data_IF_780403895944
#
_entry.id   IF_780403895944
#
_cell.length_a   1.000
_cell.length_b   1.000
_cell.length_c   1.000
_cell.angle_alpha   90.00
_cell.angle_beta   90.00
_cell.angle_gamma   90.00
#
_symmetry.space_group_name_H-M   'P 1'
#
loop_
_entity.id
_entity.type
_entity.pdbx_description
1 polymer ?
#
# COMPACT_ATOMS: atom_id res chain seq x y z
N UNK A 1 -44.97 -41.07 55.57
CA UNK A 1 -43.38 -40.45 55.95
C UNK A 1 -43.33 -38.99 55.95
N UNK A 2 -43.62 -38.14 56.96
CA UNK A 2 -43.00 -37.63 58.09
C UNK A 2 -42.17 -36.74 57.00
N UNK A 3 -41.80 -35.13 58.20
CA UNK A 3 -41.22 -34.42 57.83
C UNK A 3 -40.93 -33.41 56.70
N UNK A 4 -40.84 -31.98 56.35
CA UNK A 4 -40.52 -31.45 57.60
C UNK A 4 -41.30 -29.82 56.99
N UNK A 5 -41.66 -28.80 57.92
CA UNK A 5 -42.01 -27.69 58.06
C UNK A 5 -40.83 -26.26 58.23
N UNK A 6 -40.48 -25.45 58.01
CA UNK A 6 -40.98 -23.84 58.09
C UNK A 6 -40.79 -22.75 57.40
N UNK A 7 -41.27 -21.99 57.08
CA UNK A 7 -41.55 -20.69 58.28
C UNK A 7 -40.07 -19.75 58.51
N UNK A 8 -40.65 -18.52 57.20
CA UNK A 8 -41.43 -17.33 57.68
C UNK A 8 -40.12 -16.44 57.03
N UNK A 9 -41.47 -15.50 56.04
CA UNK A 9 -41.79 -13.71 56.80
C UNK A 9 -40.18 -12.50 56.72
N UNK A 10 -40.93 -11.66 55.56
CA UNK A 10 -40.49 -10.09 55.84
C UNK A 10 -41.00 -9.99 54.23
N UNK A 11 -41.82 -8.97 53.76
CA UNK A 11 -42.39 -7.89 54.64
C UNK A 11 -41.84 -6.90 54.19
N UNK A 12 -42.61 -6.19 53.45
CA UNK A 12 -42.22 -4.44 53.16
C UNK A 12 -43.52 -4.13 51.37
N UNK A 13 -44.06 -3.90 51.37
CA UNK A 13 -45.23 -2.49 50.44
C UNK A 13 -44.15 -1.94 49.87
N UNK A 14 -43.75 -1.11 48.51
CA UNK A 14 -45.32 -1.09 48.38
C UNK A 14 -45.07 -0.26 46.90
N UNK A 15 -46.62 -0.62 45.93
CA UNK A 15 -46.53 0.65 44.81
C UNK A 15 -45.90 1.41 43.68
N UNK A 16 -46.32 1.81 42.89
CA UNK A 16 -46.36 2.39 41.60
C UNK A 16 -46.38 1.92 40.26
N UNK A 17 -46.75 1.24 39.24
CA UNK A 17 -47.80 2.17 38.33
C UNK A 17 -47.10 2.85 37.86
N UNK A 18 -47.11 2.42 35.84
CA UNK A 18 -46.69 3.30 34.98
C UNK A 18 -45.36 3.51 34.38
N UNK A 19 -44.77 3.48 33.32
CA UNK A 19 -45.38 4.02 32.30
C UNK A 19 -44.54 3.21 30.63
N UNK A 20 -45.67 2.87 29.65
CA UNK A 20 -44.91 2.04 28.27
C UNK A 20 -43.69 3.31 27.70
N UNK A 21 -43.06 3.42 27.65
CA UNK A 21 -41.80 3.98 27.01
C UNK A 21 -41.67 3.33 25.52
N UNK A 22 -42.10 3.34 24.29
CA UNK A 22 -42.24 3.62 22.75
C UNK A 22 -40.25 3.83 22.64
N UNK A 23 -40.20 2.27 22.99
CA UNK A 23 -38.08 2.23 22.03
C UNK A 23 -38.15 3.28 20.90
N UNK A 24 -37.67 4.19 20.48
CA UNK A 24 -37.53 5.08 19.75
C UNK A 24 -36.24 4.70 18.57
N UNK A 25 -35.83 3.23 17.79
CA UNK A 25 -34.36 3.38 17.26
C UNK A 25 -34.26 4.70 16.50
N UNK A 26 -33.48 5.20 16.44
CA UNK A 26 -32.52 6.49 15.85
C UNK A 26 -31.60 5.60 14.82
N UNK A 27 -32.26 5.78 13.53
CA UNK A 27 -31.72 5.34 12.00
C UNK A 27 -31.37 6.50 11.56
N UNK A 28 -29.94 6.20 10.85
CA UNK A 28 -29.34 7.52 10.06
C UNK A 28 -29.05 8.23 10.31
N UNK A 29 -27.99 8.75 10.56
CA UNK A 29 -27.21 10.15 10.12
C UNK A 29 -25.61 9.95 10.21
N UNK A 30 -25.08 8.22 10.00
CA UNK A 30 -23.39 8.67 9.69
C UNK A 30 -23.03 9.11 8.41
N UNK A 31 -22.73 10.33 8.87
CA UNK A 31 -22.10 11.29 8.17
C UNK A 31 -20.61 10.49 7.79
N UNK A 32 -20.66 9.08 6.62
CA UNK A 32 -19.34 9.23 6.03
C UNK A 32 -17.88 10.46 5.83
N UNK A 33 -17.40 10.41 6.77
CA UNK A 33 -16.29 11.32 6.95
C UNK A 33 -15.94 10.87 5.28
N UNK A 34 -16.25 11.53 4.65
CA UNK A 34 -15.63 11.83 2.94
C UNK A 34 -14.21 11.77 3.22
N UNK A 35 -13.77 10.54 3.20
CA UNK A 35 -11.60 10.53 3.33
C UNK A 35 -11.62 11.66 2.33
N UNK A 36 -10.48 12.65 2.60
CA UNK A 36 -10.35 13.49 1.82
C UNK A 36 -9.69 12.99 0.43
N UNK A 37 -10.04 13.33 -0.67
CA UNK A 37 -9.71 12.43 -1.68
C UNK A 37 -8.64 13.49 -1.84
N UNK A 38 -7.03 12.42 -2.00
CA UNK A 38 -6.00 12.33 -1.12
C UNK A 38 -5.31 13.90 -2.64
N UNK A 39 -5.30 14.76 -2.02
CA UNK A 39 -4.86 15.90 -3.33
C UNK A 39 -3.66 15.06 -3.76
N UNK A 40 -4.53 14.93 -5.33
CA UNK A 40 -3.59 14.63 -6.42
C UNK A 40 -2.70 16.02 -6.40
N UNK A 41 -1.45 15.50 -6.83
CA UNK A 41 -0.09 16.93 -7.02
C UNK A 41 -0.28 17.17 -8.22
N UNK A 42 0.36 18.47 -8.74
CA UNK A 42 0.23 18.40 -10.12
C UNK A 42 1.11 17.72 -10.83
N UNK A 43 0.23 17.90 -12.30
CA UNK A 43 0.73 17.30 -13.22
C UNK A 43 2.59 17.31 -13.26
N UNK A 44 2.41 17.88 -13.55
CA UNK A 44 4.38 18.56 -13.90
C UNK A 44 5.29 18.04 -13.38
N UNK A 45 4.93 18.30 -11.60
CA UNK A 45 5.63 17.69 -10.30
C UNK A 45 4.99 16.22 -10.35
N UNK A 46 4.41 15.78 -11.03
CA UNK A 46 4.32 14.01 -10.93
C UNK A 46 5.50 13.54 -11.81
N UNK A 47 5.15 14.37 -13.50
CA UNK A 47 6.38 13.70 -14.31
C UNK A 47 7.83 13.82 -14.10
N UNK A 48 8.25 15.30 -13.31
CA UNK A 48 9.25 15.70 -12.52
C UNK A 48 10.06 14.48 -11.59
N UNK A 49 9.07 14.25 -10.50
CA UNK A 49 8.95 13.44 -9.85
C UNK A 49 9.44 12.06 -10.41
N UNK A 50 8.24 11.23 -11.30
CA UNK A 50 8.73 10.00 -12.19
C UNK A 50 10.10 9.82 -12.86
N UNK A 51 10.19 11.21 -13.64
CA UNK A 51 11.22 11.19 -14.45
C UNK A 51 12.53 11.22 -14.02
N UNK A 52 12.86 12.03 -12.50
CA UNK A 52 13.86 11.66 -11.39
C UNK A 52 14.32 10.62 -11.23
N UNK A 53 12.95 9.58 -10.79
CA UNK A 53 13.15 8.42 -9.86
C UNK A 53 13.64 7.68 -11.27
N UNK A 54 13.36 7.40 -12.55
CA UNK A 54 13.33 6.78 -13.26
C UNK A 54 15.01 6.67 -13.84
N UNK A 55 15.46 8.23 -13.38
CA UNK A 55 17.16 8.19 -14.15
C UNK A 55 17.95 7.68 -12.92
N UNK A 56 17.70 7.74 -11.97
CA UNK A 56 17.86 7.53 -10.39
C UNK A 56 17.93 6.19 -10.52
N UNK A 57 17.10 4.99 -11.17
CA UNK A 57 17.07 4.00 -11.66
C UNK A 57 18.46 3.59 -11.98
N UNK A 58 18.35 4.11 -13.30
CA UNK A 58 19.56 3.72 -14.81
C UNK A 58 20.59 3.90 -14.05
N UNK A 59 20.98 5.10 -13.36
CA UNK A 59 22.25 5.30 -12.64
C UNK A 59 22.69 3.83 -11.70
N UNK A 60 21.35 3.85 -10.99
CA UNK A 60 21.75 2.84 -9.63
C UNK A 60 22.32 1.58 -10.23
N UNK A 61 21.34 1.37 -11.98
CA UNK A 61 21.99 0.31 -12.16
C UNK A 61 23.21 -0.14 -12.77
N UNK A 62 23.68 0.95 -13.20
CA UNK A 62 25.51 0.72 -13.39
C UNK A 62 26.28 -0.22 -13.47
N UNK A 63 26.63 -0.27 -12.15
CA UNK A 63 27.12 -2.00 -11.49
C UNK A 63 26.78 -3.51 -12.18
N UNK A 64 25.58 -3.11 -12.64
CA UNK A 64 25.12 -4.53 -13.02
C UNK A 64 25.33 -5.17 -14.41
N UNK A 65 25.67 -3.73 -15.04
CA UNK A 65 26.57 -4.01 -16.72
C UNK A 65 27.07 -5.02 -17.26
N UNK A 66 27.82 -5.24 -18.48
CA UNK A 66 29.13 -6.11 -18.85
C UNK A 66 30.20 -5.47 -18.37
N UNK A 67 30.95 -6.27 -17.57
CA UNK A 67 30.95 -7.82 -17.88
C UNK A 67 30.62 -8.75 -16.94
N UNK A 68 29.93 -7.79 -15.65
CA UNK A 68 29.28 -8.12 -14.01
C UNK A 68 28.41 -9.68 -14.49
N UNK A 69 27.43 -8.58 -16.05
CA UNK A 69 26.54 -9.82 -16.37
C UNK A 69 26.15 -9.47 -17.67
N UNK A 70 26.72 -10.40 -18.68
CA UNK A 70 26.99 -10.11 -19.80
C UNK A 70 25.40 -10.19 -20.66
N UNK A 71 24.30 -10.75 -20.33
CA UNK A 71 22.96 -10.44 -20.79
C UNK A 71 22.19 -9.04 -20.09
N UNK A 72 22.72 -8.56 -18.92
CA UNK A 72 21.87 -7.50 -18.25
C UNK A 72 21.64 -6.32 -18.99
N UNK A 73 20.49 -6.01 -19.70
CA UNK A 73 20.00 -4.62 -20.30
C UNK A 73 19.05 -3.64 -20.19
N UNK A 74 19.14 -2.51 -20.08
CA UNK A 74 17.92 -1.80 -19.70
C UNK A 74 17.93 -0.54 -20.80
N UNK A 75 16.05 -1.07 -21.04
CA UNK A 75 15.72 -0.10 -22.08
C UNK A 75 14.27 1.09 -21.55
N UNK A 76 14.66 2.47 -21.35
CA UNK A 76 13.44 2.97 -21.68
C UNK A 76 13.08 3.62 -22.73
N UNK A 77 11.42 3.34 -22.15
CA UNK A 77 10.64 3.13 -24.03
C UNK A 77 10.02 4.87 -23.45
N UNK A 78 9.72 4.82 -24.52
CA UNK A 78 9.00 6.09 -24.94
C UNK A 78 7.30 6.70 -24.73
N UNK A 79 7.15 5.50 -23.32
CA UNK A 79 6.02 5.37 -22.68
C UNK A 79 6.10 5.35 -21.31
N UNK A 80 7.63 6.22 -21.06
CA UNK A 80 7.96 6.40 -19.28
C UNK A 80 7.68 4.74 -19.12
N UNK A 81 8.53 4.34 -19.71
CA UNK A 81 8.63 2.75 -18.78
C UNK A 81 10.17 2.07 -19.11
N UNK A 82 10.80 1.89 -17.79
CA UNK A 82 12.12 1.35 -17.89
C UNK A 82 11.87 -0.58 -18.16
N UNK A 83 12.65 -0.74 -18.61
CA UNK A 83 12.23 -2.40 -18.84
C UNK A 83 14.22 -2.79 -18.08
N UNK A 84 14.37 -3.67 -17.45
CA UNK A 84 14.89 -4.34 -17.01
C UNK A 84 14.91 -5.88 -17.76
N UNK A 85 16.29 -6.14 -18.64
CA UNK A 85 16.20 -7.65 -18.87
C UNK A 85 17.77 -7.78 -18.27
N UNK A 86 17.45 -9.71 -17.56
CA UNK A 86 18.36 -10.23 -17.37
C UNK A 86 18.68 -11.33 -18.00
N UNK A 87 18.97 -12.07 -17.58
CA UNK A 87 19.54 -13.33 -18.64
C UNK A 87 18.49 -14.13 -18.19
N UNK A 88 17.71 -14.16 -17.23
CA UNK A 88 16.52 -15.05 -16.98
C UNK A 88 15.63 -14.69 -16.97
N UNK A 89 14.89 -13.11 -16.68
CA UNK A 89 14.04 -12.64 -16.14
C UNK A 89 13.82 -11.27 -17.06
N UNK A 90 12.62 -10.49 -16.91
CA UNK A 90 12.42 -9.00 -17.18
C UNK A 90 11.42 -8.66 -16.50
N UNK A 91 11.88 -7.56 -15.77
CA UNK A 91 11.18 -6.65 -14.84
C UNK A 91 10.96 -5.24 -15.72
N UNK A 92 9.71 -4.74 -15.34
CA UNK A 92 8.86 -3.25 -16.05
C UNK A 92 8.38 -2.46 -14.83
N UNK A 93 9.28 -1.37 -14.45
CA UNK A 93 9.02 0.34 -14.16
C UNK A 93 8.21 0.79 -15.08
N UNK A 94 6.49 1.35 -14.64
CA UNK A 94 6.14 2.11 -15.99
C UNK A 94 5.29 3.15 -14.73
N UNK A 95 5.41 4.22 -15.73
CA UNK A 95 4.99 5.46 -14.76
C UNK A 95 3.49 5.37 -15.15
N UNK A 96 2.54 5.66 -14.37
CA UNK A 96 1.07 5.74 -14.67
C UNK A 96 0.64 7.18 -14.44
N UNK A 97 0.60 8.24 -15.37
CA UNK A 97 0.32 9.56 -15.57
C UNK A 97 -1.05 9.99 -14.86
N UNK A 98 -1.83 9.66 -15.34
CA UNK A 98 -3.49 9.34 -15.07
C UNK A 98 -3.95 9.04 -13.33
N UNK A 99 -3.05 8.03 -12.86
CA UNK A 99 -3.41 7.57 -11.45
C UNK A 99 -2.07 8.26 -10.05
N UNK A 100 -1.01 8.98 -11.11
CA UNK A 100 -0.23 9.49 -10.51
C UNK A 100 0.40 8.37 -9.35
N UNK A 101 1.08 7.24 -10.29
CA UNK A 101 1.68 6.07 -9.86
C UNK A 101 3.01 5.63 -10.55
N UNK A 102 3.35 4.88 -9.95
CA UNK A 102 4.63 3.93 -10.85
C UNK A 102 4.09 2.47 -10.52
N UNK A 103 4.02 1.80 -11.59
CA UNK A 103 3.76 0.07 -11.59
C UNK A 103 4.94 -0.69 -11.12
N UNK A 104 5.43 -1.59 -10.63
CA UNK A 104 6.50 -2.33 -10.68
C UNK A 104 6.03 -3.62 -10.92
N UNK A 105 6.56 -4.53 -12.08
CA UNK A 105 6.02 -5.59 -12.45
C UNK A 105 7.25 -6.15 -12.00
N UNK A 106 7.26 -7.38 -11.17
CA UNK A 106 8.68 -8.36 -10.89
C UNK A 106 7.83 -9.86 -11.12
N UNK A 107 8.95 -10.50 -11.44
CA UNK A 107 8.29 -12.65 -11.75
C UNK A 107 8.57 -12.79 -10.27
N UNK A 108 9.22 -11.72 -9.17
CA UNK A 108 9.06 -12.31 -7.74
C UNK A 108 7.71 -12.19 -7.09
N UNK A 109 7.57 -11.02 -6.52
CA UNK A 109 6.76 -10.15 -6.64
C UNK A 109 5.78 -9.92 -6.91
N UNK A 110 5.69 -10.09 -8.19
CA UNK A 110 4.29 -9.85 -8.90
C UNK A 110 4.10 -8.22 -9.02
N UNK A 111 2.66 -7.95 -9.27
CA UNK A 111 2.42 -6.07 -9.81
C UNK A 111 2.39 -5.67 -8.15
N UNK A 112 3.35 -4.55 -8.33
CA UNK A 112 3.33 -3.22 -7.29
C UNK A 112 2.93 -2.36 -7.54
N UNK A 113 2.29 -1.48 -6.55
CA UNK A 113 1.66 0.24 -6.60
C UNK A 113 2.35 1.10 -6.17
N UNK A 114 3.48 2.28 -6.51
CA UNK A 114 4.02 3.22 -5.43
C UNK A 114 3.31 4.82 -6.04
N UNK A 115 3.15 5.07 -4.94
CA UNK A 115 2.55 6.57 -4.50
C UNK A 115 3.84 7.25 -4.17
N UNK A 116 3.76 8.45 -4.62
CA UNK A 116 5.09 9.54 -3.92
C UNK A 116 4.50 9.80 -2.19
N UNK A 117 5.06 9.59 -1.51
CA UNK A 117 5.28 10.42 -0.04
C UNK A 117 6.04 11.12 -0.15
N UNK A 118 5.43 12.68 0.01
CA UNK A 118 5.66 14.09 0.41
C UNK A 118 6.60 14.18 1.68
N UNK A 119 6.23 13.53 2.64
CA UNK A 119 6.88 13.60 4.17
C UNK A 119 8.04 12.88 3.90
N UNK A 120 8.08 11.13 2.96
CA UNK A 120 9.40 10.69 3.42
C UNK A 120 10.26 10.92 2.46
N UNK A 121 9.54 11.46 1.10
CA UNK A 121 10.39 12.23 -0.49
C UNK A 121 10.73 10.72 -1.12
N UNK A 122 9.80 9.65 -0.57
CA UNK A 122 10.15 8.05 -1.30
C UNK A 122 8.64 7.72 -2.38
N UNK A 123 8.75 6.74 -2.83
CA UNK A 123 7.84 6.01 -4.02
C UNK A 123 7.53 4.86 -2.69
N UNK A 124 6.00 4.72 -2.38
CA UNK A 124 6.12 4.05 -1.02
C UNK A 124 4.60 3.17 -1.88
N UNK A 125 5.25 1.65 -1.62
CA UNK A 125 4.23 0.92 -1.37
C UNK A 125 2.45 1.23 -1.02
N UNK A 126 1.20 1.04 -1.57
CA UNK A 126 -0.08 1.61 -0.86
C UNK A 126 -0.12 0.68 0.37
N UNK A 127 0.15 -0.53 0.00
CA UNK A 127 -0.52 -1.73 0.86
C UNK A 127 0.52 -2.18 2.32
N UNK A 128 1.97 -1.74 2.25
CA UNK A 128 2.63 -2.04 3.30
C UNK A 128 3.81 -1.14 3.21
N UNK A 129 3.61 -0.02 2.89
CA UNK A 129 4.76 1.22 2.89
C UNK A 129 6.11 0.84 2.83
N UNK A 130 6.49 0.01 2.40
CA UNK A 130 8.28 -0.16 2.00
C UNK A 130 8.46 0.61 0.79
N UNK A 131 9.60 0.78 0.84
CA UNK A 131 10.06 1.66 -0.64
C UNK A 131 10.33 0.79 -1.82
N UNK A 132 9.96 1.40 -2.67
CA UNK A 132 10.82 0.96 -4.42
C UNK A 132 11.87 0.06 -4.53
N UNK A 133 13.04 1.41 -3.85
CA UNK A 133 13.93 0.76 -4.64
C UNK A 133 15.05 -0.62 -3.95
N UNK A 134 13.89 -0.58 -2.50
CA UNK A 134 14.66 -1.78 -1.55
C UNK A 134 13.72 -2.98 -2.41
N UNK A 135 12.72 -2.98 -2.43
CA UNK A 135 11.86 -4.14 -3.24
C UNK A 135 12.64 -4.17 -4.93
N UNK A 136 12.40 -3.27 -5.43
CA UNK A 136 13.90 -3.31 -6.81
C UNK A 136 14.98 -4.30 -6.62
N UNK A 137 15.92 -3.60 -5.36
CA UNK A 137 17.15 -4.28 -5.15
C UNK A 137 17.21 -5.82 -4.91
N UNK A 138 15.93 -6.18 -4.13
CA UNK A 138 15.89 -7.37 -3.51
C UNK A 138 15.56 -8.37 -4.47
N UNK A 139 14.39 -8.00 -5.60
CA UNK A 139 14.50 -8.54 -6.82
C UNK A 139 15.20 -9.02 -7.83
N UNK A 140 15.87 -8.04 -8.42
CA UNK A 140 16.61 -8.10 -8.97
C UNK A 140 17.82 -8.65 -8.38
N UNK A 141 18.55 -8.87 -7.39
CA UNK A 141 20.03 -9.83 -6.94
C UNK A 141 19.80 -11.31 -7.02
N UNK A 142 18.29 -11.72 -7.32
CA UNK A 142 18.40 -12.99 -7.17
C UNK A 142 18.37 -13.81 -8.85
N UNK A 143 18.68 -12.61 -9.82
CA UNK A 143 18.84 -12.87 -11.18
C UNK A 143 20.21 -11.83 -11.37
N UNK A 144 20.84 -11.28 -11.20
CA UNK A 144 21.93 -10.76 -11.12
C UNK A 144 23.03 -11.23 -10.32
N UNK A 145 24.30 -10.79 -10.66
CA UNK A 145 25.23 -10.52 -9.42
C UNK A 145 25.49 -9.13 -9.87
N UNK A 146 25.96 -8.66 -8.34
CA UNK A 146 25.77 -7.33 -7.82
C UNK A 146 24.56 -6.92 -7.12
N UNK A 147 24.92 -5.49 -6.84
CA UNK A 147 23.69 -5.03 -6.59
C UNK A 147 23.23 -3.34 -6.86
N UNK A 148 22.37 -2.73 -7.62
CA UNK A 148 21.95 -1.80 -7.67
C UNK A 148 22.76 -0.60 -6.27
N UNK A 149 23.34 0.58 -7.08
CA UNK A 149 23.40 1.77 -6.35
C UNK A 149 22.36 2.94 -5.92
N UNK A 150 21.59 2.42 -5.26
CA UNK A 150 20.59 3.86 -4.72
C UNK A 150 20.86 4.90 -3.75
#
# INVERSE_FOLDING_TARGET
>A
MLRRALVAKGMGCSVAAQVRAKVTVPTTGASARRRPLRRKMSEDKFAALSAEFLDRVQTAMEPLYPPINDDFQLQRDAKDALVIRTSAQEFVVQVQSSEQQIEFVSPVSGLRTYRWNAVTKRWEDETDSHDIEGLLTRDLMRFCAGIPLF
#
